data_IF_303575974921
#
_entry.id   IF_303575974921
#
_cell.length_a   1.000
_cell.length_b   1.000
_cell.length_c   1.000
_cell.angle_alpha   90.00
_cell.angle_beta   90.00
_cell.angle_gamma   90.00
#
_symmetry.space_group_name_H-M   'P 1'
#
loop_
_entity.id
_entity.type
_entity.pdbx_description
1 polymer ?
#
# COMPACT_ATOMS: atom_id res chain seq x y z
N UNK A 1 7.37 -6.38 1.50
CA UNK A 1 7.42 -5.17 0.55
C UNK A 1 6.07 -4.45 1.02
N UNK A 2 5.80 -3.41 0.92
CA UNK A 2 5.06 -2.67 1.45
C UNK A 2 3.94 -2.43 0.35
N UNK A 3 2.67 -3.02 -0.11
CA UNK A 3 1.46 -2.97 -1.42
C UNK A 3 0.52 -2.25 -0.36
N UNK A 4 -0.73 -2.18 -1.69
CA UNK A 4 -1.73 -0.92 -0.63
C UNK A 4 -2.00 -0.84 0.19
N UNK A 5 -2.67 -2.22 0.05
CA UNK A 5 -3.32 -2.67 1.51
C UNK A 5 -2.69 -1.81 2.81
N UNK A 6 -1.16 -2.11 2.89
CA UNK A 6 -0.42 -1.99 3.95
C UNK A 6 -0.31 -0.08 4.37
N UNK A 7 0.06 0.51 2.92
CA UNK A 7 -0.73 2.28 3.20
C UNK A 7 -1.78 2.64 3.39
N UNK A 8 -3.19 1.81 3.06
CA UNK A 8 -4.66 2.25 3.23
C UNK A 8 -4.83 1.98 4.79
N UNK A 9 -4.05 0.84 4.79
CA UNK A 9 -3.81 0.11 6.68
C UNK A 9 -3.29 2.02 7.36
N UNK A 10 -2.34 2.33 7.28
CA UNK A 10 -1.17 2.67 7.78
C UNK A 10 -2.47 4.21 8.38
N UNK A 11 -2.73 5.06 7.16
CA UNK A 11 -4.13 6.02 6.58
C UNK A 11 -5.08 5.62 8.01
N UNK A 12 -5.47 4.30 8.02
CA UNK A 12 -6.54 4.17 8.73
C UNK A 12 -6.27 4.18 10.10
N UNK A 13 -5.05 3.81 10.44
CA UNK A 13 -4.51 3.69 11.73
C UNK A 13 -3.97 5.14 12.32
N UNK A 14 -3.55 6.08 11.55
CA UNK A 14 -3.34 7.48 11.38
C UNK A 14 -4.22 8.17 12.18
N UNK A 15 -5.52 8.13 10.94
CA UNK A 15 -6.33 8.61 11.75
C UNK A 15 -7.32 8.43 13.05
N UNK A 16 -7.19 6.93 13.36
CA UNK A 16 -7.56 6.27 14.42
C UNK A 16 -6.63 6.92 15.78
N UNK A 17 -5.65 7.37 15.30
CA UNK A 17 -4.59 7.43 16.46
C UNK A 17 -4.68 9.33 16.64
N UNK A 18 -5.01 10.14 15.76
CA UNK A 18 -4.37 11.46 15.42
C UNK A 18 -5.87 12.39 15.26
N UNK A 19 -6.16 11.81 14.26
CA UNK A 19 -7.02 13.05 13.37
C UNK A 19 -8.21 13.74 14.42
N UNK A 20 -7.47 15.42 13.94
CA UNK A 20 -8.02 16.34 14.44
C UNK A 20 -8.07 16.41 16.01
N UNK A 21 -6.63 16.05 16.45
CA UNK A 21 -5.86 16.17 17.24
C UNK A 21 -4.98 17.13 16.76
N UNK A 22 -4.48 18.14 17.74
CA UNK A 22 -2.62 18.54 17.86
C UNK A 22 -1.70 17.58 18.31
N UNK A 23 -0.39 17.72 17.31
CA UNK A 23 0.33 16.49 17.48
C UNK A 23 2.17 16.67 17.36
N UNK A 24 3.43 16.58 18.30
CA UNK A 24 4.27 16.88 17.83
C UNK A 24 4.79 16.25 16.70
N UNK A 25 5.65 17.38 16.17
CA UNK A 25 5.96 16.06 14.63
C UNK A 25 8.15 16.74 14.52
N UNK A 26 8.37 15.81 14.34
CA UNK A 26 9.75 15.93 14.53
C UNK A 26 10.52 14.94 13.27
N UNK A 27 12.17 15.28 13.10
CA UNK A 27 12.71 14.23 12.28
C UNK A 27 13.92 14.41 13.09
N UNK A 28 14.68 13.15 14.15
CA UNK A 28 15.41 13.08 15.01
C UNK A 28 16.81 12.99 13.95
N UNK A 29 16.98 12.49 13.24
CA UNK A 29 18.01 12.46 12.65
C UNK A 29 18.52 13.36 11.48
N UNK A 30 17.09 14.52 11.72
CA UNK A 30 17.56 16.20 10.89
C UNK A 30 16.91 15.60 9.32
N UNK A 31 17.28 14.51 8.40
CA UNK A 31 16.80 15.15 7.53
C UNK A 31 15.52 15.45 6.54
N UNK A 32 14.61 15.41 7.65
CA UNK A 32 13.19 16.23 7.54
C UNK A 32 13.33 17.56 8.38
N UNK A 33 14.24 17.55 8.97
CA UNK A 33 13.58 18.61 10.08
C UNK A 33 13.48 20.21 10.24
N UNK A 34 13.45 20.89 9.12
CA UNK A 34 13.36 21.79 8.71
C UNK A 34 11.51 21.86 8.40
N UNK A 35 10.79 20.06 7.58
CA UNK A 35 9.25 20.63 7.41
C UNK A 35 9.17 20.03 8.61
N UNK A 36 9.41 18.92 9.46
CA UNK A 36 8.64 18.64 10.74
C UNK A 36 8.29 19.87 11.57
N UNK A 37 9.90 20.85 11.42
CA UNK A 37 9.23 22.22 12.41
C UNK A 37 8.29 23.37 11.82
N UNK A 38 7.58 22.90 10.97
CA UNK A 38 6.76 24.05 9.93
C UNK A 38 5.73 23.21 10.97
N UNK A 39 5.37 21.92 11.16
CA UNK A 39 4.24 20.94 11.26
C UNK A 39 4.19 20.52 12.76
N UNK A 40 4.83 21.03 13.23
CA UNK A 40 4.87 20.90 15.10
C UNK A 40 3.94 21.50 15.62
N UNK A 41 3.27 21.26 16.28
CA UNK A 41 2.42 21.68 17.43
C UNK A 41 0.87 21.73 16.59
N UNK A 42 1.14 21.24 15.27
CA UNK A 42 -0.36 21.54 14.19
C UNK A 42 -1.22 20.07 14.56
N UNK A 43 -2.38 20.56 13.79
CA UNK A 43 -3.44 19.57 13.81
C UNK A 43 -3.25 18.73 12.68
N UNK A 44 -3.21 17.33 12.69
CA UNK A 44 -3.44 15.92 11.73
C UNK A 44 -4.68 15.88 11.67
N UNK A 45 -4.81 16.85 10.65
CA UNK A 45 -6.75 16.65 9.80
C UNK A 45 -7.00 15.14 9.29
N UNK A 46 -6.08 14.57 8.83
CA UNK A 46 -6.43 13.30 8.28
C UNK A 46 -5.15 13.02 7.54
N UNK A 47 -5.36 11.57 7.50
CA UNK A 47 -4.50 10.48 6.36
C UNK A 47 -5.51 9.81 5.37
N UNK A 48 -5.21 9.68 4.41
CA UNK A 48 -5.35 9.16 2.84
C UNK A 48 -4.30 8.43 2.55
N UNK A 49 -4.97 7.62 1.86
CA UNK A 49 -4.07 6.66 0.91
C UNK A 49 -4.51 6.64 -0.60
N UNK A 50 -3.55 6.60 -1.62
CA UNK A 50 -3.77 6.40 -3.06
C UNK A 50 -2.60 5.69 -3.65
N UNK A 51 -2.97 4.32 -3.68
CA UNK A 51 -1.90 3.09 -4.43
C UNK A 51 -1.10 2.55 -2.99
N UNK A 52 0.29 3.03 -3.34
CA UNK A 52 1.05 3.30 -2.40
C UNK A 52 2.12 4.53 -1.68
N UNK A 53 1.05 5.47 -1.85
CA UNK A 53 1.07 6.69 -1.57
C UNK A 53 0.59 7.07 -0.53
N UNK A 54 0.88 7.46 0.64
CA UNK A 54 0.67 8.27 2.11
C UNK A 54 0.68 9.64 1.71
N UNK A 55 -0.46 10.29 2.58
CA UNK A 55 -0.80 11.64 2.21
C UNK A 55 -1.43 12.16 3.67
N UNK A 56 -0.85 12.71 4.52
CA UNK A 56 -0.93 13.38 6.09
C UNK A 56 -1.31 14.88 5.97
N UNK A 57 -2.15 14.91 5.74
CA UNK A 57 -2.77 16.40 5.91
C UNK A 57 -2.74 16.88 7.20
N UNK A 58 -2.07 18.66 7.23
CA UNK A 58 -2.35 19.13 8.40
C UNK A 58 -2.96 20.29 8.49
N UNK A 59 -4.04 20.66 9.54
CA UNK A 59 -4.43 22.31 9.83
C UNK A 59 -3.58 23.11 10.61
N UNK A 60 -4.06 24.05 10.52
CA UNK A 60 -3.60 25.23 11.49
C UNK A 60 -4.31 24.97 13.02
N UNK A 61 -3.63 24.22 14.15
CA UNK A 61 -3.78 24.32 15.65
C UNK A 61 -4.80 25.47 16.12
N UNK A 62 -5.60 25.38 16.73
CA UNK A 62 -6.55 26.36 17.18
C UNK A 62 -5.82 26.48 18.50
N UNK A 63 -4.57 27.69 18.21
CA UNK A 63 -3.77 28.49 18.96
C UNK A 63 -4.81 29.15 19.86
N UNK A 64 -5.08 28.68 21.09
CA UNK A 64 -6.10 29.14 22.02
C UNK A 64 -5.30 29.83 22.65
N UNK A 65 -5.29 31.04 23.16
CA UNK A 65 -4.26 32.13 23.87
C UNK A 65 -4.43 31.39 25.32
N UNK A 66 -3.14 30.33 25.66
CA UNK A 66 -3.47 30.22 27.21
C UNK A 66 -1.82 29.71 27.45
N UNK A 67 -0.62 30.21 28.07
CA UNK A 67 -0.12 29.29 28.71
C UNK A 67 0.99 28.89 28.20
N UNK A 68 2.23 30.00 27.94
CA UNK A 68 3.68 29.89 28.64
C UNK A 68 4.59 28.57 28.58
N UNK A 69 5.03 28.40 27.16
CA UNK A 69 6.47 28.53 26.59
C UNK A 69 7.23 27.82 25.56
N UNK A 70 7.62 29.37 24.87
CA UNK A 70 8.45 28.96 23.63
C UNK A 70 8.49 28.50 22.76
N UNK A 71 7.81 28.98 21.41
CA UNK A 71 7.29 28.95 19.88
C UNK A 71 6.34 29.29 19.40
N UNK A 72 6.24 30.42 18.88
CA UNK A 72 5.32 31.38 18.43
C UNK A 72 5.28 30.14 17.18
N UNK A 73 3.78 29.46 17.55
CA UNK A 73 3.69 28.65 16.55
C UNK A 73 3.57 29.22 14.76
N UNK A 74 4.22 28.47 13.85
CA UNK A 74 5.00 28.80 12.96
C UNK A 74 3.37 28.85 12.14
N UNK A 75 3.46 29.96 11.13
CA UNK A 75 2.10 29.61 10.43
C UNK A 75 2.23 29.04 9.18
N UNK A 76 1.21 27.97 9.33
CA UNK A 76 1.20 26.60 8.36
C UNK A 76 1.39 27.21 6.43
N UNK A 77 2.18 27.32 6.08
CA UNK A 77 2.03 27.27 4.90
C UNK A 77 1.36 26.61 3.93
N UNK A 78 1.49 26.93 2.64
CA UNK A 78 0.51 26.07 1.79
C UNK A 78 1.10 24.88 1.49
N UNK A 79 2.06 24.23 2.16
CA UNK A 79 2.44 23.38 1.72
C UNK A 79 2.47 22.73 3.24
N UNK A 80 1.44 21.29 2.89
CA UNK A 80 0.78 21.36 4.17
C UNK A 80 0.60 19.41 4.51
N UNK A 81 1.04 19.18 3.61
CA UNK A 81 0.63 17.63 3.20
C UNK A 81 2.21 16.47 3.23
N UNK A 82 2.60 15.66 4.21
CA UNK A 82 3.30 15.24 4.41
C UNK A 82 2.96 13.71 3.53
N UNK A 83 4.11 13.86 2.16
CA UNK A 83 3.73 12.93 1.24
C UNK A 83 5.00 11.66 1.09
N UNK A 84 4.39 10.12 1.68
CA UNK A 84 5.33 9.64 1.86
C UNK A 84 5.18 8.16 1.05
N UNK A 85 6.25 7.90 0.65
CA UNK A 85 6.17 6.63 -0.58
C UNK A 85 7.27 5.64 0.35
N UNK A 86 6.49 4.09 0.97
CA UNK A 86 7.53 3.19 1.92
C UNK A 86 8.86 2.65 0.74
N UNK A 87 8.43 2.38 -0.69
CA UNK A 87 9.36 1.55 -1.36
C UNK A 87 9.52 0.06 -0.89
N UNK A 88 10.55 -0.15 -0.52
CA UNK A 88 10.71 -2.01 -1.08
C UNK A 88 11.04 -2.36 0.70
N UNK A 89 11.36 -1.68 1.41
CA UNK A 89 12.19 -1.74 2.88
C UNK A 89 11.83 -0.55 3.79
N UNK A 90 11.23 0.68 3.50
CA UNK A 90 10.38 1.75 4.31
C UNK A 90 9.26 0.77 5.32
N UNK A 91 9.16 1.51 6.46
CA UNK A 91 8.40 0.90 7.73
C UNK A 91 7.63 2.08 8.17
N UNK A 92 6.42 2.33 8.42
CA UNK A 92 6.01 3.39 9.26
C UNK A 92 5.05 2.36 10.22
N UNK A 93 5.47 2.73 11.54
CA UNK A 93 4.70 2.02 12.58
C UNK A 93 4.53 2.88 13.92
N UNK A 94 3.33 2.36 14.28
CA UNK A 94 2.48 2.89 15.61
C UNK A 94 2.83 2.17 16.78
N UNK A 95 3.12 2.65 17.76
CA UNK A 95 3.62 2.17 18.92
C UNK A 95 2.57 3.35 20.50
N UNK A 96 2.91 2.46 21.58
CA UNK A 96 2.54 3.49 22.48
C UNK A 96 4.21 4.19 22.70
N UNK A 97 3.95 5.58 23.33
CA UNK A 97 4.77 6.65 23.55
C UNK A 97 6.17 6.18 24.89
N UNK A 98 5.56 5.55 25.51
CA UNK A 98 6.21 4.94 26.78
C UNK A 98 7.37 3.39 25.95
N UNK A 99 6.95 3.39 24.67
CA UNK A 99 8.45 2.16 24.29
C UNK A 99 9.15 3.09 23.22
N UNK A 100 10.46 2.76 24.01
CA UNK A 100 11.50 3.69 22.96
C UNK A 100 11.61 3.17 21.52
N UNK A 101 11.52 4.16 21.31
CA UNK A 101 12.08 4.31 19.31
C UNK A 101 13.35 4.09 19.15
N UNK A 102 13.75 3.13 18.20
CA UNK A 102 15.49 3.00 18.00
C UNK A 102 15.40 3.22 16.42
N UNK A 103 16.72 3.40 15.88
CA UNK A 103 17.22 3.35 14.55
C UNK A 103 17.48 4.85 13.93
N UNK A 104 17.29 4.61 12.97
CA UNK A 104 17.09 5.89 11.65
C UNK A 104 15.51 6.26 11.76
N UNK A 105 14.82 7.66 12.12
CA UNK A 105 13.83 7.97 11.96
C UNK A 105 13.32 9.65 11.19
N UNK A 106 13.14 8.78 9.87
CA UNK A 106 12.64 10.22 9.12
C UNK A 106 11.74 10.80 9.58
N UNK A 107 10.58 10.61 10.09
CA UNK A 107 9.73 11.47 10.62
C UNK A 107 8.88 10.78 11.71
N UNK A 108 8.59 11.34 12.61
CA UNK A 108 7.82 11.25 14.24
C UNK A 108 7.20 11.87 14.68
N UNK A 109 5.88 11.64 14.63
CA UNK A 109 4.55 12.14 15.44
C UNK A 109 3.71 11.12 16.26
N UNK A 110 3.44 12.32 17.20
CA UNK A 110 3.03 12.03 18.36
C UNK A 110 2.09 12.86 19.37
N UNK A 111 1.21 12.21 19.96
CA UNK A 111 0.17 13.03 20.64
C UNK A 111 0.59 12.95 22.08
N UNK A 112 1.61 11.98 22.44
CA UNK A 112 1.93 11.92 24.13
C UNK A 112 1.32 10.83 24.46
N UNK A 113 0.71 10.07 23.73
CA UNK A 113 0.41 8.99 24.25
C UNK A 113 0.84 7.54 23.09
N UNK A 114 0.33 7.89 22.09
CA UNK A 114 0.74 7.23 21.14
C UNK A 114 1.79 7.95 20.11
N UNK A 115 3.14 7.21 19.51
CA UNK A 115 3.99 7.40 18.52
C UNK A 115 3.99 6.56 17.16
N UNK A 116 3.83 7.70 15.93
CA UNK A 116 3.79 6.82 14.81
C UNK A 116 5.31 7.47 14.39
N UNK A 117 6.62 6.27 13.75
CA UNK A 117 7.42 6.43 13.33
C UNK A 117 7.85 5.75 12.55
N UNK A 118 8.73 6.67 11.13
CA UNK A 118 9.07 6.48 10.12
C UNK A 118 10.30 5.74 9.63
N UNK A 119 10.47 4.77 9.01
CA UNK A 119 12.11 4.44 9.20
C UNK A 119 12.24 3.86 7.39
N UNK A 120 13.22 4.41 7.29
CA UNK A 120 13.50 3.87 5.50
C UNK A 120 13.11 4.18 4.19
N UNK A 121 12.13 4.89 4.19
CA UNK A 121 10.91 5.74 3.11
C UNK A 121 11.82 5.26 1.50
N UNK A 122 11.54 5.29 0.95
CA UNK A 122 11.78 6.01 -0.57
C UNK A 122 11.61 7.54 -0.94
N UNK A 123 10.41 7.97 -0.40
CA UNK A 123 10.62 9.41 -0.09
C UNK A 123 9.56 9.63 1.00
N UNK A 124 9.95 11.10 1.87
CA UNK A 124 8.73 11.57 2.98
C UNK A 124 9.03 13.12 2.37
N UNK A 125 8.01 13.47 1.67
CA UNK A 125 8.12 15.20 1.18
C UNK A 125 6.68 15.84 2.12
N UNK A 126 7.41 16.74 2.27
CA UNK A 126 6.37 18.18 2.14
C UNK A 126 5.65 18.86 1.30
N UNK A 127 4.73 18.74 1.03
CA UNK A 127 3.61 19.17 -0.60
C UNK A 127 2.68 19.97 -0.58
N UNK A 128 2.17 20.73 -1.16
CA UNK A 128 0.83 21.54 -1.72
C UNK A 128 -0.40 20.62 -1.98
N UNK A 129 -1.41 21.30 -2.38
CA UNK A 129 -3.02 20.33 -2.48
C UNK A 129 -2.81 20.07 -3.95
N UNK A 130 -2.09 20.78 -4.69
CA UNK A 130 -1.75 21.02 -6.18
C UNK A 130 -0.42 19.49 -6.72
N UNK A 131 0.21 19.41 -5.27
CA UNK A 131 1.45 18.73 -5.95
C UNK A 131 0.67 17.43 -5.71
N UNK A 132 -0.10 16.96 -4.80
CA UNK A 132 -1.04 15.96 -4.31
C UNK A 132 -2.05 15.59 -5.66
N UNK A 133 -2.48 16.32 -5.84
CA UNK A 133 -3.82 15.65 -7.12
C UNK A 133 -2.76 15.51 -8.17
N UNK A 134 -1.84 16.26 -8.67
CA UNK A 134 -0.78 15.75 -9.96
C UNK A 134 -0.09 14.78 -9.41
N UNK A 135 -0.09 14.27 -8.05
CA UNK A 135 0.65 12.85 -7.89
C UNK A 135 -0.40 11.74 -7.98
N UNK A 136 -1.78 11.94 -7.63
CA UNK A 136 -2.96 11.15 -7.42
C UNK A 136 -3.42 10.85 -8.83
N UNK A 137 -3.57 11.65 -9.70
CA UNK A 137 -3.79 11.68 -11.12
C UNK A 137 -3.08 10.94 -12.19
N UNK A 138 -1.52 10.77 -11.94
CA UNK A 138 -0.88 10.07 -12.24
C UNK A 138 -1.34 8.35 -12.05
N UNK A 139 -2.04 8.24 -10.88
CA UNK A 139 -2.61 6.52 -10.51
C UNK A 139 -3.40 6.03 -11.44
N UNK A 140 -3.56 5.14 -11.82
CA UNK A 140 -4.66 4.15 -12.17
C UNK A 140 -5.50 3.72 -11.10
N UNK A 141 -6.15 2.82 -11.88
CA UNK A 141 -7.82 2.57 -10.13
C UNK A 141 -7.09 1.88 -9.48
N UNK A 142 -7.53 2.15 -7.60
CA UNK A 142 -7.35 1.87 -6.58
C UNK A 142 -8.01 0.70 -6.13
N UNK A 143 -8.04 -0.42 -6.28
CA UNK A 143 -8.95 -1.07 -5.59
C UNK A 143 -9.11 -1.26 -3.40
N UNK A 144 -8.49 -0.36 -3.45
CA UNK A 144 -9.23 -0.36 -1.95
C UNK A 144 -10.22 1.55 -1.95
N UNK A 145 -10.47 1.57 -3.16
CA UNK A 145 -11.66 2.91 -3.80
C UNK A 145 -12.53 2.44 -3.81
N UNK A 146 -13.21 1.23 -4.52
CA UNK A 146 -14.28 0.57 -5.67
C UNK A 146 -15.48 0.98 -4.90
N UNK A 147 -15.85 2.33 -3.98
CA UNK A 147 -17.28 2.97 -4.45
C UNK A 147 -16.81 5.00 -4.97
N UNK A 148 -15.76 5.01 -4.68
CA UNK A 148 -15.06 6.70 -5.01
C UNK A 148 -15.61 6.69 -7.18
N UNK A 149 -16.49 7.72 -6.86
CA UNK A 149 -16.83 8.03 -8.14
C UNK A 149 -15.89 8.06 -9.28
N UNK A 150 -14.71 9.05 -8.94
CA UNK A 150 -13.65 9.26 -9.89
C UNK A 150 -12.37 8.27 -9.76
N UNK A 151 -12.89 7.04 -9.16
CA UNK A 151 -11.82 6.00 -9.32
C UNK A 151 -12.31 4.82 -10.06
N UNK A 152 -14.02 5.02 -9.98
CA UNK A 152 -14.33 3.77 -11.11
C UNK A 152 -14.56 4.27 -12.39
N UNK A 153 -14.37 5.81 -12.55
CA UNK A 153 -14.28 6.37 -14.00
C UNK A 153 -12.96 5.70 -14.60
N UNK A 154 -12.10 6.18 -13.53
CA UNK A 154 -10.25 5.99 -14.29
C UNK A 154 -10.62 4.22 -14.06
N UNK A 155 -11.18 3.23 -13.50
CA UNK A 155 -11.60 1.87 -13.72
C UNK A 155 -11.72 1.64 -15.35
N UNK A 156 -13.23 2.31 -16.05
CA UNK A 156 -13.12 1.84 -17.36
C UNK A 156 -12.19 2.41 -17.97
N UNK A 157 -11.50 3.50 -17.84
CA UNK A 157 -9.74 3.65 -18.71
C UNK A 157 -9.23 2.84 -18.69
N UNK A 158 -8.76 2.13 -17.49
CA UNK A 158 -8.18 0.94 -17.15
C UNK A 158 -8.50 -0.21 -18.02
N UNK A 159 -9.35 -0.75 -17.74
CA UNK A 159 -10.35 -1.54 -18.54
C UNK A 159 -9.99 -1.76 -20.15
N UNK A 160 -10.21 -0.15 -20.85
CA UNK A 160 -10.18 0.09 -22.07
C UNK A 160 -8.96 0.04 -22.68
N UNK A 161 -7.52 0.76 -21.54
CA UNK A 161 -6.33 0.37 -21.91
C UNK A 161 -5.81 -0.91 -21.96
N UNK A 162 -6.14 -1.59 -21.04
CA UNK A 162 -5.37 -2.98 -20.91
C UNK A 162 -6.30 -4.21 -22.46
N UNK A 163 -7.50 -3.48 -22.59
CA UNK A 163 -8.11 -4.31 -23.59
C UNK A 163 -7.26 -4.18 -25.02
N UNK A 164 -6.53 -3.21 -24.99
CA UNK A 164 -5.51 -2.71 -26.51
C UNK A 164 -4.29 -2.92 -25.90
N UNK A 165 -3.78 -3.74 -25.20
CA UNK A 165 -2.27 -3.46 -24.68
C UNK A 165 -2.15 -5.16 -25.15
N UNK A 166 -0.75 -5.19 -25.48
CA UNK A 166 -0.21 -6.25 -25.97
C UNK A 166 1.05 -6.79 -24.92
N UNK A 167 1.18 -5.93 -23.73
CA UNK A 167 1.82 -6.83 -22.79
C UNK A 167 0.68 -7.71 -22.07
N UNK A 168 1.90 -8.05 -21.07
CA UNK A 168 1.31 -9.66 -20.18
C UNK A 168 -0.06 -8.80 -19.15
N UNK A 169 -0.93 -9.74 -18.87
CA UNK A 169 -1.42 -9.29 -17.59
C UNK A 169 -0.54 -9.53 -16.54
N UNK A 170 0.67 -10.52 -16.42
CA UNK A 170 1.30 -10.57 -15.55
C UNK A 170 2.34 -8.91 -15.35
N UNK A 171 2.20 -8.44 -16.21
CA UNK A 171 2.96 -7.29 -15.90
C UNK A 171 1.94 -5.74 -16.06
N UNK A 172 0.85 -5.93 -16.83
CA UNK A 172 0.22 -4.69 -16.97
C UNK A 172 -0.67 -4.58 -15.49
N UNK A 173 -0.49 -5.55 -14.09
CA UNK A 173 -1.10 -5.64 -13.19
C UNK A 173 -0.21 -5.25 -12.50
N UNK A 174 1.12 -4.66 -12.46
CA UNK A 174 2.14 -4.15 -11.72
C UNK A 174 2.48 -3.00 -12.01
N UNK A 175 1.42 -2.34 -12.95
CA UNK A 175 1.69 -0.66 -13.57
C UNK A 175 0.54 -0.18 -12.46
N UNK A 176 1.75 0.81 -11.87
CA UNK A 176 0.64 2.00 -11.12
C UNK A 176 -0.24 2.71 -12.00
N UNK A 177 0.20 3.25 -13.23
CA UNK A 177 -0.98 3.86 -13.95
C UNK A 177 -2.07 3.01 -14.46
N UNK A 178 -2.07 1.64 -13.77
CA UNK A 178 -3.58 0.88 -14.48
C UNK A 178 -4.19 0.92 -13.20
N UNK A 179 -3.20 -0.38 -12.51
CA UNK A 179 -3.92 -1.11 -11.31
C UNK A 179 -3.16 -0.30 -10.18
N UNK A 180 -3.36 0.77 -9.29
CA UNK A 180 -2.83 1.70 -8.19
C UNK A 180 -2.92 0.20 -6.94
N UNK A 181 -1.85 0.36 -6.12
CA UNK A 181 -1.28 -0.04 -5.11
C UNK A 181 -1.52 -1.64 -5.10
N UNK A 182 -1.51 -2.38 -6.19
CA UNK A 182 -1.26 -3.58 -6.60
C UNK A 182 0.47 -4.04 -7.09
N UNK A 183 1.00 -4.83 -6.00
CA UNK A 183 2.47 -5.12 -6.45
C UNK A 183 2.45 -6.56 -6.31
N UNK A 184 3.35 -7.16 -6.07
CA UNK A 184 4.06 -8.11 -6.26
C UNK A 184 3.35 -9.70 -6.11
N UNK A 185 2.83 -9.65 -5.10
CA UNK A 185 2.13 -10.46 -4.36
C UNK A 185 0.43 -11.06 -4.71
N UNK A 186 -0.18 -9.55 -4.92
CA UNK A 186 -1.30 -9.56 -5.43
C UNK A 186 -1.51 -10.15 -6.94
N UNK A 187 -0.56 -9.62 -8.00
CA UNK A 187 -0.41 -10.13 -9.05
C UNK A 187 -0.06 -11.27 -9.24
N UNK A 188 0.37 -11.90 -8.10
CA UNK A 188 0.81 -13.83 -8.41
C UNK A 188 -0.58 -14.75 -7.83
N UNK A 189 -1.26 -14.01 -7.14
CA UNK A 189 -2.18 -14.85 -6.44
C UNK A 189 -3.46 -14.22 -7.01
N UNK A 190 -3.97 -13.05 -7.56
CA UNK A 190 -4.93 -13.19 -8.27
C UNK A 190 -5.29 -13.70 -9.67
N UNK A 191 -4.14 -13.60 -10.43
CA UNK A 191 -3.96 -14.52 -11.27
C UNK A 191 -4.00 -16.34 -11.03
N UNK A 192 -3.56 -16.76 -10.49
CA UNK A 192 -3.64 -18.25 -9.96
C UNK A 192 -4.84 -18.36 -9.63
N UNK A 193 -5.47 -17.46 -8.60
CA UNK A 193 -6.87 -17.75 -8.36
C UNK A 193 -7.74 -18.02 -9.38
N UNK A 194 -7.64 -17.29 -10.18
CA UNK A 194 -8.58 -16.54 -11.60
C UNK A 194 -7.69 -18.01 -12.52
N UNK A 195 -6.94 -19.13 -12.51
CA UNK A 195 -6.58 -19.51 -13.62
C UNK A 195 -6.10 -18.81 -14.73
N UNK A 196 -5.69 -17.83 -14.31
CA UNK A 196 -5.53 -17.08 -15.81
C UNK A 196 -3.84 -17.02 -15.92
N UNK A 197 -3.43 -17.43 -17.13
CA UNK A 197 -1.93 -17.43 -17.65
C UNK A 197 -1.32 -15.94 -17.35
N UNK A 198 -0.35 -15.74 -17.02
CA UNK A 198 0.19 -14.49 -16.34
C UNK A 198 1.20 -13.67 -17.87
N UNK A 199 1.34 -14.61 -18.72
CA UNK A 199 2.04 -14.25 -20.19
C UNK A 199 0.66 -14.34 -20.65
N UNK A 200 -0.40 -14.22 -20.56
CA UNK A 200 -1.41 -13.61 -21.66
C UNK A 200 -1.38 -12.28 -21.79
N UNK A 201 -1.29 -11.63 -23.12
CA UNK A 201 -1.69 -10.19 -23.63
C UNK A 201 -3.26 -9.57 -23.05
N UNK A 202 -3.04 -8.54 -22.65
CA UNK A 202 -4.17 -7.30 -22.35
C UNK A 202 -5.24 -7.69 -23.05
N UNK A 203 -4.68 -7.69 -24.77
CA UNK A 203 -5.57 -7.87 -25.77
C UNK A 203 -6.25 -9.17 -25.76
N UNK A 204 -6.07 -10.01 -25.28
CA UNK A 204 -6.98 -11.76 -25.30
C UNK A 204 -7.36 -11.93 -23.66
N UNK A 205 -7.45 -10.96 -23.16
CA UNK A 205 -8.07 -10.75 -21.40
C UNK A 205 -9.99 -10.21 -21.57
N UNK A 206 -10.72 -11.76 -21.94
CA UNK A 206 -12.20 -10.89 -21.90
C UNK A 206 -12.36 -9.47 -20.62
N UNK A 207 -13.65 -9.55 -21.37
CA UNK A 207 -14.17 -8.89 -20.66
C UNK A 207 -14.50 -9.10 -19.05
N UNK A 208 -15.34 -10.38 -18.85
CA UNK A 208 -15.55 -11.02 -17.52
C UNK A 208 -13.52 -11.25 -16.97
N UNK A 209 -12.87 -11.51 -17.33
CA UNK A 209 -11.43 -11.96 -17.05
C UNK A 209 -10.85 -10.31 -15.91
N UNK A 210 -11.10 -9.20 -16.52
CA UNK A 210 -11.20 -7.39 -16.40
C UNK A 210 -12.13 -7.48 -14.80
N UNK A 211 -13.27 -7.80 -14.90
CA UNK A 211 -13.79 -7.61 -13.86
C UNK A 211 -13.47 -8.43 -12.61
N UNK A 212 -13.45 -9.85 -13.23
CA UNK A 212 -13.03 -11.05 -11.92
C UNK A 212 -11.82 -10.34 -11.10
N UNK A 213 -10.51 -9.59 -12.18
CA UNK A 213 -9.30 -9.58 -11.48
C UNK A 213 -9.47 -8.49 -10.85
N UNK A 214 -10.81 -7.26 -11.08
CA UNK A 214 -10.81 -6.19 -10.63
C UNK A 214 -11.71 -6.28 -8.68
N UNK A 215 -12.81 -7.39 -9.17
CA UNK A 215 -13.54 -7.64 -7.73
C UNK A 215 -11.91 -8.38 -7.08
N UNK A 216 -12.16 -9.78 -7.29
CA UNK A 216 -10.93 -10.39 -7.07
C UNK A 216 -9.80 -9.77 -5.97
N UNK A 217 -9.05 -8.63 -7.06
CA UNK A 217 -8.03 -7.79 -6.44
C UNK A 217 -8.56 -6.62 -4.88
N UNK A 218 -9.96 -6.71 -5.20
CA UNK A 218 -10.56 -5.34 -4.14
C UNK A 218 -11.08 -6.15 -3.28
N UNK A 219 -11.71 -7.50 -2.99
CA UNK A 219 -11.41 -8.45 -1.61
C UNK A 219 -10.54 -8.47 -1.35
N UNK A 220 -9.35 -9.20 -1.91
CA UNK A 220 -7.90 -9.93 -1.54
C UNK A 220 -7.26 -8.74 -0.28
N UNK A 221 -7.16 -7.28 -1.48
CA UNK A 221 -6.20 -5.90 -0.62
C UNK A 221 -7.49 -5.56 0.58
N UNK A 222 -8.66 -5.63 0.48
CA UNK A 222 -9.77 -5.26 1.97
C UNK A 222 -9.45 -6.06 2.67
N UNK A 223 -8.73 -6.98 3.04
CA UNK A 223 -9.03 -8.35 3.82
C UNK A 223 -7.33 -8.19 4.09
N UNK A 224 -6.35 -7.63 3.57
CA UNK A 224 -5.43 -7.47 3.53
C UNK A 224 -5.28 -6.06 4.30
N UNK A 225 -6.16 -5.06 4.33
CA UNK A 225 -5.62 -3.40 4.94
C UNK A 225 -6.42 -4.44 6.48
N UNK A 226 -7.46 -5.04 6.40
CA UNK A 226 -8.16 -5.26 7.35
C UNK A 226 -7.19 -5.56 8.82
N UNK A 227 -6.55 -7.25 7.84
CA UNK A 227 -5.48 -8.03 8.70
C UNK A 227 -4.24 -7.48 9.25
N UNK A 228 -3.66 -7.07 8.06
CA UNK A 228 -2.53 -6.29 7.80
C UNK A 228 -1.28 -7.60 7.68
N UNK A 229 -2.17 -8.88 6.89
CA UNK A 229 -1.39 -9.62 6.26
C UNK A 229 -2.22 -10.26 5.01
N UNK A 230 -1.65 -10.87 3.88
CA UNK A 230 -1.99 -11.13 2.71
C UNK A 230 -1.97 -12.92 2.91
N UNK A 231 -3.48 -13.30 3.09
CA UNK A 231 -4.14 -14.70 3.16
C UNK A 231 -4.69 -14.86 1.21
N UNK A 232 -4.56 -15.75 0.98
CA UNK A 232 -5.04 -16.01 -0.22
C UNK A 232 -5.09 -17.46 -0.10
N UNK A 233 -5.22 -18.22 0.65
CA UNK A 233 -5.41 -19.83 0.51
C UNK A 233 -6.91 -20.28 0.52
N UNK A 234 -7.42 -21.17 0.13
CA UNK A 234 -8.75 -21.15 0.75
C UNK A 234 -9.00 -22.23 2.15
N UNK A 235 -9.69 -22.36 2.51
CA UNK A 235 -9.89 -23.01 3.69
C UNK A 235 -9.44 -24.68 3.63
N UNK A 236 -9.69 -25.07 2.49
CA UNK A 236 -9.47 -26.42 2.74
C UNK A 236 -7.68 -26.34 2.15
N UNK A 237 -7.10 -25.28 1.92
CA UNK A 237 -5.41 -25.83 1.72
C UNK A 237 -4.61 -24.63 2.71
N UNK A 238 -5.36 -24.65 3.76
CA UNK A 238 -4.84 -24.05 5.39
C UNK A 238 -3.51 -24.58 5.87
N UNK A 239 -2.63 -24.55 6.47
CA UNK A 239 -1.86 -25.41 6.73
C UNK A 239 -2.56 -26.49 7.98
N UNK A 240 -3.69 -25.93 8.67
CA UNK A 240 -4.04 -27.07 9.47
C UNK A 240 -4.84 -28.16 8.65
N UNK A 241 -5.74 -27.81 7.55
CA UNK A 241 -6.40 -28.29 6.50
C UNK A 241 -5.76 -29.28 5.86
N UNK A 242 -4.19 -29.29 5.98
CA UNK A 242 -3.34 -30.03 4.72
C UNK A 242 -2.42 -30.77 5.78
N UNK A 243 -2.31 -30.36 7.16
CA UNK A 243 -1.43 -30.75 7.53
C UNK A 243 0.02 -30.71 7.53
N UNK A 244 0.10 -29.44 7.22
CA UNK A 244 1.63 -29.18 6.63
C UNK A 244 1.91 -27.59 7.69
N UNK A 245 3.25 -27.37 7.66
CA UNK A 245 3.85 -26.06 8.88
C UNK A 245 3.45 -25.25 7.98
N UNK A 246 2.79 -24.42 8.72
CA UNK A 246 2.78 -23.18 8.01
C UNK A 246 4.49 -21.85 7.42
N UNK A 247 3.19 -21.37 6.51
CA UNK A 247 4.69 -20.72 5.96
C UNK A 247 5.56 -19.16 6.24
N UNK A 248 6.77 -19.50 6.28
CA UNK A 248 7.76 -18.59 7.03
C UNK A 248 8.65 -17.82 6.42
N UNK A 249 7.69 -17.24 5.47
CA UNK A 249 8.12 -15.97 4.76
C UNK A 249 7.76 -14.86 5.47
N UNK A 250 8.16 -13.69 5.74
CA UNK A 250 8.06 -12.07 6.58
C UNK A 250 7.32 -11.55 5.84
N UNK A 251 7.21 -11.76 3.90
CA UNK A 251 6.07 -10.93 3.33
C UNK A 251 4.83 -11.28 2.58
N UNK A 252 4.48 -11.38 3.68
CA UNK A 252 2.76 -12.16 3.65
C UNK A 252 2.29 -13.59 4.26
N UNK A 253 1.11 -13.55 4.47
CA UNK A 253 0.71 -14.85 4.88
C UNK A 253 0.48 -16.10 4.68
N UNK A 254 -0.66 -17.56 4.11
CA UNK A 254 -0.75 -17.79 3.52
C UNK A 254 -0.74 -17.89 2.20
N UNK A 255 -0.27 -18.12 1.31
CA UNK A 255 0.00 -17.73 -0.55
C UNK A 255 -0.06 -19.22 -1.41
N UNK A 256 -0.30 -19.10 -2.33
CA UNK A 256 -0.42 -20.15 -3.79
C UNK A 256 0.66 -20.15 -4.35
N UNK A 257 1.24 -19.23 -4.67
CA UNK A 257 2.65 -18.92 -5.40
C UNK A 257 3.35 -18.41 -5.15
N UNK A 258 3.23 -16.77 -4.93
CA UNK A 258 4.18 -16.27 -4.28
C UNK A 258 5.84 -16.57 -3.58
N UNK A 259 6.29 -16.45 -4.39
CA UNK A 259 8.17 -16.81 -3.73
C UNK A 259 7.97 -18.11 -3.01
N UNK A 260 7.30 -19.25 -3.71
CA UNK A 260 7.07 -20.79 -3.58
C UNK A 260 7.77 -21.51 -4.89
N UNK A 261 8.50 -20.92 -5.45
CA UNK A 261 9.50 -21.42 -6.52
C UNK A 261 9.82 -22.91 -6.73
N UNK A 262 9.77 -23.59 -7.66
CA UNK A 262 10.34 -25.60 -7.29
C UNK A 262 8.66 -25.92 -6.37
N UNK A 263 8.39 -25.15 -5.25
CA UNK A 263 7.64 -26.25 -4.43
C UNK A 263 6.05 -26.36 -5.13
N UNK A 264 5.58 -27.67 -4.43
CA UNK A 264 4.52 -28.07 -5.20
C UNK A 264 3.26 -27.10 -5.07
N UNK A 265 1.98 -27.27 -6.22
CA UNK A 265 1.29 -26.72 -6.18
C UNK A 265 0.22 -27.20 -4.94
N UNK A 266 -0.65 -26.01 -4.56
CA UNK A 266 -1.27 -26.68 -3.53
C UNK A 266 -2.44 -27.54 -4.06
N UNK A 267 -3.01 -27.22 -5.34
CA UNK A 267 -3.99 -27.41 -5.65
C UNK A 267 -3.24 -29.00 -6.92
N UNK A 268 -2.51 -28.50 -7.64
CA UNK A 268 -2.44 -29.80 -8.57
C UNK A 268 -1.10 -30.40 -8.09
N UNK A 269 -0.42 -29.80 -7.43
CA UNK A 269 1.19 -30.81 -6.95
C UNK A 269 1.95 -30.52 -8.08
N UNK A 270 1.93 -29.50 -9.44
CA UNK A 270 2.96 -29.39 -10.30
C UNK A 270 3.96 -27.98 -9.73
N UNK A 271 5.23 -28.42 -9.73
CA UNK A 271 6.10 -27.33 -9.21
C UNK A 271 5.95 -26.00 -9.44
N UNK A 272 5.98 -25.18 -8.81
CA UNK A 272 5.53 -23.51 -9.08
C UNK A 272 6.61 -22.84 -10.16
N UNK A 273 6.24 -22.74 -11.53
CA UNK A 273 7.14 -21.77 -12.23
C UNK A 273 7.94 -20.78 -11.49
N UNK A 274 8.92 -19.76 -11.93
CA UNK A 274 9.33 -18.28 -11.73
C UNK A 274 10.19 -17.95 -13.07
N UNK A 275 9.89 -16.46 -13.45
CA UNK A 275 10.38 -16.10 -14.26
C UNK A 275 10.69 -14.32 -13.93
N UNK A 276 11.43 -13.77 -14.66
CA UNK A 276 11.98 -12.10 -14.53
C UNK A 276 10.93 -11.57 -15.08
N UNK A 277 10.09 -10.70 -14.73
CA UNK A 277 9.71 -9.96 -15.81
C UNK A 277 9.40 -8.54 -14.73
N UNK A 278 9.81 -7.40 -16.10
CA UNK A 278 10.44 -6.05 -15.60
C UNK A 278 11.02 -6.18 -14.48
N UNK A 279 12.04 -6.31 -13.94
CA UNK A 279 12.99 -6.79 -13.23
C UNK A 279 12.09 -7.11 -12.00
N UNK A 280 11.05 -8.36 -12.16
CA UNK A 280 10.50 -8.55 -11.15
C UNK A 280 10.13 -10.04 -11.05
N UNK A 281 10.25 -10.94 -9.95
CA UNK A 281 9.99 -12.68 -10.11
C UNK A 281 8.36 -12.63 -10.15
N UNK A 282 8.47 -13.22 -11.19
CA UNK A 282 6.74 -13.45 -11.30
C UNK A 282 6.77 -15.23 -11.18
N UNK A 283 5.60 -15.47 -10.48
CA UNK A 283 5.30 -16.67 -9.89
C UNK A 283 3.90 -16.71 -10.19
N UNK A 284 4.07 -18.29 -10.89
CA UNK A 284 3.15 -19.05 -11.24
C UNK A 284 2.43 -20.65 -11.15
N UNK A 285 1.84 -21.62 -11.25
CA UNK A 285 1.53 -22.71 -11.46
C UNK A 285 1.13 -23.13 -12.93
N UNK A 286 1.97 -24.02 -14.12
CA UNK A 286 2.08 -23.89 -15.38
C UNK A 286 0.67 -24.85 -15.43
N UNK A 287 0.33 -26.15 -14.43
CA UNK A 287 -0.58 -26.66 -15.11
C UNK A 287 -1.87 -25.98 -14.68
N UNK A 288 -2.00 -24.98 -13.45
CA UNK A 288 -3.52 -24.41 -12.88
C UNK A 288 -3.62 -23.19 -13.66
N UNK A 289 -2.51 -22.53 -14.36
CA UNK A 289 -2.93 -21.70 -15.53
C UNK A 289 -2.34 -21.56 -16.65
N UNK A 290 -2.34 -22.55 -17.15
CA UNK A 290 -2.28 -22.93 -19.03
C UNK A 290 -2.94 -21.53 -19.43
N UNK A 291 -2.36 -21.56 -20.69
CA UNK A 291 -2.94 -20.61 -22.19
C UNK A 291 -4.00 -21.64 -22.47
#
# INVERSE_FOLDING_TARGET
MPEGHVIHRLARLLNDAFAGEPVSVSSPQGTFAQQAAQLDGHVLERAEAWGKHLFIHFAPGNGGASGTVGGAGAVLGPERIVHIHLGLIGTFRLQPADVPVTGQIRLLVSDGTTVAHLHGPQWCRLITEEERDAAVAKLGADPLRPTDPDNLATLDDVHARVARSKRSLGSLLMDQKLYAGVGNIYRAEVLFLLGISPDRAGVGASREDKEQIWELLTDLMAQGEASGRIDTVRPEHTPEAMGREPRKDDHGGEVYVYRRAGQPCLVCGTPIATAVVEGRNLFWCPTCQAE
#
